data_IF_407152570938
#
_entry.id   IF_407152570938
#
_cell.length_a   1.000
_cell.length_b   1.000
_cell.length_c   1.000
_cell.angle_alpha   90.00
_cell.angle_beta   90.00
_cell.angle_gamma   90.00
#
_symmetry.space_group_name_H-M   'P 1'
#
loop_
_entity.id
_entity.type
_entity.pdbx_description
1 polymer ?
#
# COMPACT_ATOMS: atom_id res chain seq x y z
N UNK A 1 -50.60 -23.24 -29.27
CA UNK A 1 -50.25 -22.96 -30.48
C UNK A 1 -50.25 -21.49 -31.05
N UNK A 2 -48.98 -21.20 -30.99
CA UNK A 2 -48.56 -21.16 -32.18
C UNK A 2 -48.87 -19.47 -32.64
N UNK A 3 -47.96 -18.66 -32.30
CA UNK A 3 -47.59 -17.36 -33.83
C UNK A 3 -48.60 -16.97 -34.47
N UNK A 4 -48.29 -15.12 -34.99
CA UNK A 4 -46.86 -14.68 -35.48
C UNK A 4 -47.97 -13.33 -35.99
N UNK A 5 -47.13 -12.09 -35.42
CA UNK A 5 -47.27 -11.08 -36.41
C UNK A 5 -46.41 -10.09 -36.20
N UNK A 6 -45.15 -10.43 -37.77
CA UNK A 6 -44.00 -9.47 -37.88
C UNK A 6 -44.70 -8.35 -38.66
N UNK A 7 -44.09 -6.80 -38.29
CA UNK A 7 -43.90 -6.31 -39.48
C UNK A 7 -43.00 -4.97 -38.72
N UNK A 8 -42.08 -4.94 -39.69
CA UNK A 8 -41.69 -3.19 -39.78
C UNK A 8 -39.77 -3.58 -40.36
N UNK A 9 -39.77 -3.52 -41.68
CA UNK A 9 -39.48 -2.42 -42.35
C UNK A 9 -38.23 -1.90 -42.60
N UNK A 10 -36.79 -1.82 -43.14
CA UNK A 10 -35.48 -1.60 -43.44
C UNK A 10 -35.51 -0.26 -43.97
N UNK A 11 -34.67 0.89 -43.87
CA UNK A 11 -34.15 1.90 -44.57
C UNK A 11 -33.07 1.79 -44.33
N UNK A 12 -31.93 1.47 -44.99
CA UNK A 12 -30.54 1.59 -45.23
C UNK A 12 -30.07 2.98 -45.59
N UNK A 13 -29.09 3.63 -45.38
CA UNK A 13 -28.07 4.87 -46.25
C UNK A 13 -26.78 4.78 -45.94
N UNK A 14 -26.00 4.27 -46.68
CA UNK A 14 -24.11 4.73 -46.48
C UNK A 14 -24.26 6.02 -47.01
N UNK A 15 -22.61 6.42 -46.02
CA UNK A 15 -21.98 7.25 -46.56
C UNK A 15 -20.31 7.41 -46.39
N UNK A 16 -20.15 6.50 -46.96
CA UNK A 16 -18.47 6.04 -48.12
C UNK A 16 -17.68 8.15 -48.01
N UNK A 17 -16.79 8.40 -46.73
CA UNK A 17 -15.87 9.33 -47.80
C UNK A 17 -14.27 9.07 -47.13
N UNK A 18 -13.79 8.96 -48.02
CA UNK A 18 -12.36 8.66 -48.77
C UNK A 18 -11.69 9.40 -49.22
N UNK A 19 -10.54 9.94 -48.02
CA UNK A 19 -9.86 11.29 -48.58
C UNK A 19 -8.00 10.73 -48.15
N UNK A 20 -7.35 10.45 -49.25
CA UNK A 20 -6.10 9.87 -49.96
C UNK A 20 -5.06 11.06 -50.03
N UNK A 21 -4.24 11.09 -49.45
CA UNK A 21 -3.06 11.97 -50.24
C UNK A 21 -2.21 12.92 -49.42
N UNK A 22 -0.77 12.19 -49.12
CA UNK A 22 1.04 11.45 -49.71
C UNK A 22 1.77 12.15 -49.60
N UNK A 23 2.62 11.48 -49.35
CA UNK A 23 4.28 11.43 -49.33
C UNK A 23 5.12 11.53 -47.98
N UNK A 24 5.93 11.44 -47.75
CA UNK A 24 6.61 10.74 -48.09
C UNK A 24 8.15 9.64 -47.21
N UNK A 25 8.61 8.72 -48.24
CA UNK A 25 10.15 8.22 -47.25
C UNK A 25 11.39 8.75 -48.26
N UNK A 26 12.07 9.29 -47.16
CA UNK A 26 13.49 9.05 -47.75
C UNK A 26 14.62 9.24 -46.50
N UNK A 27 15.53 8.16 -46.66
CA UNK A 27 17.20 8.27 -45.60
C UNK A 27 17.68 9.15 -46.12
N UNK A 28 18.91 9.77 -45.16
CA UNK A 28 20.21 9.90 -45.32
C UNK A 28 20.82 11.33 -45.65
N UNK A 29 21.72 11.48 -43.95
CA UNK A 29 22.75 11.92 -43.88
C UNK A 29 22.74 13.87 -44.45
N UNK A 30 23.88 13.99 -43.30
CA UNK A 30 25.03 15.36 -43.16
C UNK A 30 24.24 16.49 -43.16
N UNK A 31 25.07 16.92 -41.56
CA UNK A 31 25.29 18.41 -41.41
C UNK A 31 25.68 19.30 -42.20
N UNK A 32 25.32 20.69 -41.94
CA UNK A 32 26.56 21.51 -42.58
C UNK A 32 26.91 22.20 -40.81
N UNK A 33 27.54 22.66 -40.68
CA UNK A 33 28.47 23.61 -39.67
C UNK A 33 27.68 24.98 -39.31
N UNK A 34 28.59 25.07 -37.71
CA UNK A 34 27.95 26.67 -37.20
C UNK A 34 28.76 26.46 -35.57
N UNK A 35 29.84 26.79 -35.57
CA UNK A 35 31.01 26.89 -34.76
C UNK A 35 30.50 27.32 -33.08
N UNK A 36 31.18 26.73 -32.63
CA UNK A 36 32.81 26.35 -32.15
C UNK A 36 33.28 27.75 -31.49
N UNK A 37 33.17 27.31 -30.00
CA UNK A 37 34.78 28.09 -29.33
C UNK A 37 34.86 27.29 -28.11
N UNK A 38 35.58 26.31 -27.23
CA UNK A 38 36.94 26.08 -27.63
C UNK A 38 37.46 25.31 -25.93
N UNK A 39 37.99 24.09 -26.36
CA UNK A 39 38.81 23.77 -25.54
C UNK A 39 40.18 23.66 -25.98
N UNK A 40 41.14 24.06 -25.30
CA UNK A 40 42.63 23.36 -25.47
C UNK A 40 43.14 23.20 -24.45
N UNK A 41 44.12 22.12 -24.59
CA UNK A 41 45.30 21.65 -23.79
C UNK A 41 46.06 20.95 -24.60
N UNK A 42 47.66 20.82 -24.11
CA UNK A 42 48.17 21.26 -22.61
C UNK A 42 49.60 21.83 -23.52
N UNK A 43 50.36 21.84 -22.48
CA UNK A 43 52.05 22.12 -22.58
C UNK A 43 52.95 21.84 -20.88
N UNK A 44 53.56 20.88 -21.59
CA UNK A 44 54.53 20.76 -20.19
C UNK A 44 55.37 21.66 -19.67
N UNK A 45 55.52 21.26 -18.67
CA UNK A 45 56.97 21.90 -17.22
C UNK A 45 58.35 22.71 -17.78
N UNK A 46 58.78 22.96 -17.05
CA UNK A 46 59.39 22.11 -15.57
C UNK A 46 59.78 22.96 -14.51
N UNK A 47 59.78 22.38 -13.28
CA UNK A 47 61.16 22.00 -11.64
C UNK A 47 60.88 23.37 -11.48
N UNK A 48 60.34 23.64 -9.68
CA UNK A 48 61.65 23.70 -8.97
C UNK A 48 61.08 23.38 -7.78
N UNK A 49 61.50 23.21 -6.12
CA UNK A 49 61.05 22.51 -5.30
C UNK A 49 60.39 23.68 -4.10
N UNK A 50 60.01 23.58 -2.79
CA UNK A 50 59.17 24.70 -1.73
C UNK A 50 58.72 24.16 -1.20
N UNK A 51 58.55 23.73 -0.20
CA UNK A 51 58.23 23.58 1.25
C UNK A 51 57.85 24.79 1.64
N UNK A 52 56.04 24.49 2.14
CA UNK A 52 55.88 26.59 2.83
C UNK A 52 54.27 26.00 3.21
N UNK A 53 54.53 25.64 4.52
CA UNK A 53 52.89 26.08 5.10
C UNK A 53 52.19 26.95 5.36
N UNK A 54 50.96 27.50 4.85
CA UNK A 54 49.98 27.93 5.97
C UNK A 54 48.95 28.67 5.31
N UNK A 55 47.67 28.61 5.92
CA UNK A 55 46.52 29.18 5.52
C UNK A 55 45.77 29.81 4.39
N UNK A 56 44.95 29.12 4.21
CA UNK A 56 44.25 30.25 3.26
C UNK A 56 42.48 29.70 2.43
N UNK A 57 41.30 29.77 3.45
CA UNK A 57 40.36 29.23 3.52
C UNK A 57 39.60 29.48 2.17
N UNK A 58 39.22 28.39 1.42
CA UNK A 58 38.10 28.24 0.45
C UNK A 58 37.14 27.54 0.85
N UNK A 59 35.70 27.49 1.00
CA UNK A 59 34.49 27.24 1.67
C UNK A 59 34.85 25.79 1.58
N UNK A 60 34.73 25.50 2.26
CA UNK A 60 34.62 23.83 2.76
C UNK A 60 32.97 23.60 1.91
N UNK A 61 32.92 22.56 1.15
CA UNK A 61 31.33 21.99 0.62
C UNK A 61 30.50 21.47 1.67
N UNK A 62 29.24 21.89 1.42
CA UNK A 62 28.11 21.36 2.38
C UNK A 62 28.24 20.25 3.01
N UNK A 63 28.75 19.92 3.86
CA UNK A 63 28.90 19.20 5.38
C UNK A 63 27.26 18.56 5.10
N UNK A 64 26.63 17.40 4.36
CA UNK A 64 25.65 16.79 4.31
C UNK A 64 25.43 16.10 5.82
N UNK A 65 25.13 16.85 6.67
CA UNK A 65 24.77 16.40 8.14
C UNK A 65 24.37 15.17 8.19
N UNK A 66 24.84 14.47 8.77
CA UNK A 66 24.89 12.86 8.84
C UNK A 66 23.70 12.77 9.33
N UNK A 67 23.02 11.27 8.33
CA UNK A 67 21.56 11.30 9.06
C UNK A 67 21.09 10.82 10.05
N UNK A 68 20.61 11.27 11.28
CA UNK A 68 20.39 11.48 12.75
C UNK A 68 19.18 10.33 12.90
N UNK A 69 19.79 9.54 14.19
CA UNK A 69 19.26 8.08 14.37
C UNK A 69 17.47 8.54 14.95
N UNK A 70 16.59 8.08 15.25
CA UNK A 70 15.34 7.76 15.23
C UNK A 70 15.21 8.40 16.84
N UNK A 71 15.86 7.33 17.69
CA UNK A 71 16.05 7.64 19.18
C UNK A 71 14.63 6.52 19.68
N UNK A 72 14.17 7.01 20.80
CA UNK A 72 12.68 6.50 20.98
C UNK A 72 11.83 7.10 20.32
N UNK A 73 10.86 6.13 19.60
CA UNK A 73 9.85 6.46 19.16
C UNK A 73 8.54 7.40 19.42
N UNK A 74 8.21 7.83 19.17
CA UNK A 74 6.75 8.68 19.39
C UNK A 74 5.52 8.05 19.00
N UNK A 75 4.12 7.95 19.19
CA UNK A 75 3.35 9.06 18.72
C UNK A 75 2.56 9.88 18.31
N UNK A 76 1.81 10.44 17.49
CA UNK A 76 1.22 11.52 17.63
C UNK A 76 -0.22 11.63 16.67
N UNK A 77 -1.03 12.18 17.61
CA UNK A 77 -2.23 12.34 17.18
C UNK A 77 -2.90 13.22 16.15
N UNK A 78 -2.80 12.80 15.26
CA UNK A 78 -3.22 14.13 13.98
C UNK A 78 -4.63 13.85 13.74
N UNK A 79 -5.20 15.07 13.74
CA UNK A 79 -6.43 15.37 13.01
C UNK A 79 -7.13 14.90 11.85
N UNK A 80 -6.04 14.75 10.59
CA UNK A 80 -6.29 14.86 9.42
C UNK A 80 -5.44 13.19 9.05
N UNK A 81 -4.88 12.50 9.92
CA UNK A 81 -4.17 11.69 9.63
C UNK A 81 -4.11 10.42 10.88
N UNK A 82 -4.92 10.55 11.98
CA UNK A 82 -5.17 9.88 13.14
C UNK A 82 -3.57 9.80 13.70
N UNK A 83 -3.09 8.30 13.81
CA UNK A 83 -1.92 8.38 14.81
C UNK A 83 -0.53 8.07 13.39
N UNK A 84 0.36 9.15 14.04
CA UNK A 84 1.45 9.41 13.14
C UNK A 84 2.67 8.51 14.01
N UNK A 85 3.63 8.10 13.20
CA UNK A 85 4.93 7.70 14.01
C UNK A 85 5.93 8.89 14.02
N UNK A 86 6.53 8.79 15.11
CA UNK A 86 7.37 10.03 15.26
C UNK A 86 8.60 9.98 15.78
N UNK A 87 9.86 10.45 15.57
CA UNK A 87 11.26 10.46 16.01
C UNK A 87 11.26 11.10 17.46
N UNK A 88 12.33 10.51 18.16
CA UNK A 88 12.50 11.69 19.71
C UNK A 88 12.56 12.68 19.44
N UNK A 89 12.98 13.70 18.65
CA UNK A 89 12.89 14.80 17.85
C UNK A 89 10.89 15.41 17.69
N UNK A 90 10.15 14.40 17.52
CA UNK A 90 8.91 14.63 17.17
C UNK A 90 8.23 15.06 15.60
N UNK A 91 9.48 14.68 15.08
CA UNK A 91 9.41 14.99 13.29
C UNK A 91 8.89 13.25 12.92
N UNK A 92 7.63 13.54 11.91
CA UNK A 92 6.35 12.44 11.47
C UNK A 92 7.80 11.41 10.62
N UNK A 93 7.46 10.36 10.75
CA UNK A 93 8.23 9.45 9.47
C UNK A 93 7.39 8.54 8.88
N UNK A 94 7.63 8.70 7.37
CA UNK A 94 7.10 8.35 6.49
C UNK A 94 7.57 6.93 5.68
N UNK A 95 6.45 6.66 5.09
CA UNK A 95 7.10 5.13 4.21
C UNK A 95 6.53 5.51 2.41
N UNK A 96 7.29 4.75 1.61
CA UNK A 96 7.09 5.04 0.44
C UNK A 96 6.60 4.04 -0.42
N UNK A 97 5.37 4.49 -1.24
CA UNK A 97 4.68 3.07 -1.88
C UNK A 97 5.64 2.45 -2.66
N UNK A 98 6.66 3.04 -3.37
CA UNK A 98 7.53 2.15 -4.75
C UNK A 98 8.71 1.27 -3.52
N UNK A 99 8.19 1.23 -2.52
CA UNK A 99 9.22 0.47 -1.30
C UNK A 99 8.77 -1.12 -1.04
N UNK A 100 9.27 -2.23 -1.13
CA UNK A 100 8.52 -3.35 -0.78
C UNK A 100 8.71 -3.59 1.30
N UNK A 101 7.45 -3.66 1.57
CA UNK A 101 7.86 -4.43 3.14
C UNK A 101 8.43 -5.86 3.33
N UNK A 102 8.19 -6.82 2.02
CA UNK A 102 7.96 -8.26 1.77
C UNK A 102 8.75 -9.11 0.90
N UNK A 103 9.55 -8.70 0.44
CA UNK A 103 10.90 -8.46 1.41
C UNK A 103 11.35 -6.89 1.63
N UNK A 104 11.88 -6.58 3.00
CA UNK A 104 12.05 -5.13 2.83
C UNK A 104 13.33 -4.88 1.86
N UNK A 105 12.53 -3.55 1.05
CA UNK A 105 13.61 -2.81 -0.06
C UNK A 105 12.82 -1.81 0.14
N UNK A 106 14.50 -0.74 0.39
CA UNK A 106 14.01 0.72 -0.05
C UNK A 106 14.54 0.96 -1.89
N UNK A 107 13.46 1.74 -2.09
CA UNK A 107 14.28 2.37 -3.88
C UNK A 107 14.48 3.57 -3.29
N UNK A 108 14.48 4.45 -2.47
CA UNK A 108 14.60 6.12 -2.78
C UNK A 108 16.19 6.07 -2.34
N UNK A 109 17.39 5.77 -3.87
CA UNK A 109 18.18 6.64 -3.53
C UNK A 109 18.83 7.99 -4.53
N UNK A 110 20.04 8.50 -3.87
CA UNK A 110 20.19 9.14 -4.79
C UNK A 110 19.26 10.75 -4.27
N UNK A 111 19.48 11.39 -5.36
CA UNK A 111 18.43 12.59 -5.44
C UNK A 111 17.02 12.28 -4.74
N UNK A 112 16.98 11.30 -4.40
CA UNK A 112 15.79 10.89 -3.56
C UNK A 112 15.68 11.21 -1.82
N UNK A 113 17.19 10.74 -1.75
CA UNK A 113 17.13 10.90 -0.26
C UNK A 113 17.81 12.56 0.24
N UNK A 114 17.58 13.19 -0.90
CA UNK A 114 18.05 14.54 -0.38
C UNK A 114 16.70 15.14 -0.16
N UNK A 115 15.56 14.82 -0.53
CA UNK A 115 13.70 15.21 -0.22
C UNK A 115 13.32 14.71 1.04
N UNK A 116 13.74 13.28 0.90
CA UNK A 116 13.52 11.94 1.99
C UNK A 116 14.70 11.19 2.14
N UNK A 117 15.38 12.21 3.73
CA UNK A 117 16.32 11.19 4.54
C UNK A 117 15.78 9.91 4.70
N UNK A 118 16.51 9.09 4.79
CA UNK A 118 16.67 7.96 5.12
C UNK A 118 16.61 7.89 6.62
N UNK A 119 16.00 7.20 7.38
CA UNK A 119 16.05 6.90 8.95
C UNK A 119 17.16 5.76 9.04
N UNK A 120 18.27 5.83 10.02
CA UNK A 120 19.01 4.81 10.36
C UNK A 120 18.36 4.04 11.46
N UNK A 121 19.21 2.65 11.25
CA UNK A 121 17.84 1.68 11.90
C UNK A 121 18.89 1.70 13.51
N UNK A 122 20.09 2.81 13.82
CA UNK A 122 20.60 2.31 14.89
C UNK A 122 20.18 3.04 16.00
N UNK A 123 20.15 2.86 17.25
CA UNK A 123 19.63 3.51 18.71
C UNK A 123 18.18 3.54 18.40
N UNK A 124 17.36 2.66 17.97
CA UNK A 124 15.67 2.90 17.96
C UNK A 124 15.29 2.26 19.11
N UNK A 125 14.21 2.74 20.18
CA UNK A 125 13.36 1.91 20.16
C UNK A 125 12.21 2.13 19.98
N UNK A 126 10.91 1.03 20.52
CA UNK A 126 9.79 1.57 19.85
C UNK A 126 8.95 2.58 20.93
N UNK A 127 7.85 3.14 20.46
CA UNK A 127 6.88 4.09 21.19
C UNK A 127 5.94 2.98 22.30
N UNK A 128 5.90 3.90 23.16
CA UNK A 128 5.27 3.29 24.04
C UNK A 128 4.04 2.83 23.42
N UNK A 129 3.65 1.45 23.95
CA UNK A 129 2.15 0.95 23.18
C UNK A 129 2.32 0.41 22.26
N UNK A 130 3.24 0.12 21.05
CA UNK A 130 3.79 -0.41 19.84
C UNK A 130 4.52 -1.74 20.23
N UNK A 131 3.63 -2.14 19.16
CA UNK A 131 4.78 -3.87 19.41
C UNK A 131 6.01 -3.52 18.73
N UNK A 132 6.92 -4.36 19.65
CA UNK A 132 8.56 -3.95 19.42
C UNK A 132 9.06 -4.79 17.66
N UNK A 133 8.20 -5.89 17.94
CA UNK A 133 8.40 -7.07 17.30
C UNK A 133 8.25 -6.35 15.63
N UNK A 134 7.62 -5.20 15.24
CA UNK A 134 7.76 -4.47 14.12
C UNK A 134 9.02 -4.01 13.61
N UNK A 135 9.28 -3.63 14.64
CA UNK A 135 10.62 -2.96 14.44
C UNK A 135 11.37 -3.62 13.76
N UNK A 136 12.44 -3.53 12.46
CA UNK A 136 13.19 -3.86 11.92
C UNK A 136 14.70 -3.31 11.09
N UNK A 137 15.04 -3.95 10.11
CA UNK A 137 16.21 -3.42 9.03
C UNK A 137 16.07 -3.64 7.94
N UNK A 138 16.48 -2.92 6.74
CA UNK A 138 17.18 -2.98 5.57
C UNK A 138 18.25 -2.51 5.45
N UNK A 139 18.82 -3.69 4.80
CA UNK A 139 20.36 -3.27 4.77
C UNK A 139 20.33 -2.44 3.26
N UNK A 140 20.61 -1.51 3.16
CA UNK A 140 20.98 -0.78 1.51
C UNK A 140 21.70 -1.12 0.80
N UNK A 141 21.91 -0.88 -0.74
CA UNK A 141 22.84 -0.73 -1.78
C UNK A 141 23.94 -0.59 -1.34
N UNK A 142 24.25 0.58 -0.29
CA UNK A 142 25.26 1.32 -0.28
C UNK A 142 25.60 0.73 1.20
N UNK A 143 25.24 0.12 1.74
CA UNK A 143 25.69 -1.31 3.03
C UNK A 143 24.77 -0.44 3.78
N UNK A 144 24.42 0.74 4.23
CA UNK A 144 23.76 0.87 4.94
C UNK A 144 22.70 0.35 5.75
N UNK A 145 22.38 0.79 6.98
CA UNK A 145 21.29 0.01 7.67
C UNK A 145 20.21 1.07 7.41
N UNK A 146 18.66 1.12 7.36
CA UNK A 146 17.26 1.66 7.70
C UNK A 146 16.10 1.12 8.13
N UNK A 147 16.17 1.91 9.37
CA UNK A 147 14.85 1.63 9.85
C UNK A 147 13.52 1.03 9.00
N UNK A 148 12.76 -0.20 9.78
CA UNK A 148 11.92 -0.54 8.84
C UNK A 148 11.13 -0.61 9.95
N UNK A 149 9.38 -0.36 9.71
CA UNK A 149 7.96 -0.88 10.45
C UNK A 149 7.50 -1.58 10.09
N UNK A 150 7.10 -2.70 10.33
CA UNK A 150 6.34 -4.06 9.68
C UNK A 150 6.87 -4.25 8.32
N UNK A 151 8.29 -4.30 7.97
CA UNK A 151 8.98 -4.06 6.65
C UNK A 151 9.17 -2.99 6.10
N UNK A 152 8.39 -1.63 6.36
CA UNK A 152 8.39 -0.82 5.43
C UNK A 152 9.19 -0.05 5.97
N UNK A 153 10.76 0.38 4.96
CA UNK A 153 11.36 1.45 5.12
C UNK A 153 11.16 2.51 5.29
N UNK A 154 11.62 3.59 6.88
CA UNK A 154 11.27 4.51 7.17
C UNK A 154 11.63 5.77 6.78
N UNK A 155 11.38 6.98 6.22
CA UNK A 155 11.84 8.12 5.59
C UNK A 155 11.52 9.20 6.62
N UNK A 156 12.61 10.57 6.52
CA UNK A 156 12.10 11.76 6.95
C UNK A 156 11.95 12.40 6.08
N UNK A 157 10.91 13.81 6.03
CA UNK A 157 11.02 14.71 4.87
C UNK A 157 11.87 15.96 4.97
N UNK A 158 12.47 16.57 4.06
CA UNK A 158 13.13 17.26 4.43
C UNK A 158 12.53 18.61 4.74
N UNK A 159 11.32 18.89 4.38
CA UNK A 159 10.67 20.41 4.67
C UNK A 159 9.94 20.11 5.30
N UNK A 160 10.04 19.15 6.52
CA UNK A 160 9.64 19.03 7.77
C UNK A 160 10.51 19.74 8.54
N UNK A 161 9.88 21.30 9.07
CA UNK A 161 11.02 21.96 9.63
C UNK A 161 11.28 22.30 11.02
N UNK A 162 9.45 21.53 11.60
CA UNK A 162 9.17 21.35 12.89
C UNK A 162 8.79 20.09 13.30
N UNK A 163 8.77 20.16 14.39
CA UNK A 163 8.13 18.70 15.04
C UNK A 163 7.03 18.86 14.80
N UNK A 164 5.94 17.29 14.69
CA UNK A 164 4.84 17.21 14.20
C UNK A 164 4.23 17.58 12.78
N UNK A 165 4.84 18.41 11.90
CA UNK A 165 4.38 18.67 10.97
C UNK A 165 4.43 17.30 9.85
N UNK A 166 3.22 17.34 8.97
CA UNK A 166 3.19 15.99 8.13
C UNK A 166 3.53 16.85 6.57
N UNK A 167 4.00 17.73 6.16
CA UNK A 167 4.07 17.91 4.84
C UNK A 167 4.66 17.00 3.95
N UNK A 168 5.03 15.55 4.58
CA UNK A 168 5.52 15.09 3.26
C UNK A 168 4.34 13.89 2.59
N UNK A 169 3.12 14.25 3.34
CA UNK A 169 1.80 12.81 3.50
C UNK A 169 1.33 13.69 1.99
N UNK A 170 0.94 13.05 1.17
CA UNK A 170 0.44 12.62 -0.31
C UNK A 170 1.69 13.14 -1.56
N UNK A 171 2.58 13.05 -1.14
CA UNK A 171 3.80 14.15 -1.68
C UNK A 171 3.53 13.36 -3.11
N UNK A 172 3.80 13.37 -4.27
CA UNK A 172 3.91 12.68 -5.34
C UNK A 172 2.74 11.35 -5.77
N UNK A 173 1.95 11.45 -4.46
CA UNK A 173 1.11 10.47 -4.65
C UNK A 173 1.31 9.09 -3.81
N UNK A 174 2.58 8.92 -3.55
CA UNK A 174 3.53 7.84 -3.06
C UNK A 174 4.31 7.41 -1.61
N UNK A 175 4.19 8.93 -1.32
CA UNK A 175 4.79 9.34 -0.31
C UNK A 175 3.69 9.42 1.09
N UNK A 176 3.48 8.73 2.40
CA UNK A 176 2.29 8.65 3.19
C UNK A 176 3.20 8.74 4.63
N UNK A 177 2.49 9.46 5.58
CA UNK A 177 2.76 9.63 6.94
C UNK A 177 2.51 8.14 7.48
N UNK A 178 3.30 7.62 8.28
CA UNK A 178 3.48 6.69 8.74
C UNK A 178 2.50 5.99 10.05
N UNK A 179 2.28 5.47 10.22
CA UNK A 179 0.77 4.51 11.01
C UNK A 179 2.17 3.77 12.43
N UNK A 180 1.93 3.70 13.48
CA UNK A 180 2.55 3.31 14.22
C UNK A 180 2.61 1.43 14.27
N UNK A 181 2.06 0.84 13.08
CA UNK A 181 2.07 0.10 12.44
C UNK A 181 2.58 -0.38 11.08
N UNK A 182 3.50 0.57 10.94
CA UNK A 182 4.03 0.29 8.93
C UNK A 182 3.29 0.84 8.56
N UNK A 183 2.00 1.20 8.43
CA UNK A 183 0.63 1.24 7.46
C UNK A 183 0.66 2.85 7.17
N UNK A 184 0.04 3.07 6.03
CA UNK A 184 -0.12 4.78 6.06
C UNK A 184 -0.83 4.92 7.21
N UNK A 185 -0.62 6.56 7.68
CA UNK A 185 -1.75 7.30 9.00
C UNK A 185 -3.01 7.52 7.64
N UNK A 186 -3.91 7.61 8.74
CA UNK A 186 -5.03 8.06 7.64
C UNK A 186 -6.42 8.26 9.23
N UNK A 187 -6.72 9.63 9.08
CA UNK A 187 -7.78 9.87 10.14
C UNK A 187 -9.12 8.38 10.37
N UNK A 188 -9.46 8.18 11.04
CA UNK A 188 -10.19 7.10 11.36
C UNK A 188 -8.95 5.70 11.80
N UNK A 189 -7.39 5.80 11.55
CA UNK A 189 -6.33 4.55 12.47
C UNK A 189 -7.02 4.27 13.96
N UNK A 190 -8.04 4.34 14.59
CA UNK A 190 -8.48 4.01 15.58
C UNK A 190 -9.99 3.50 15.61
N UNK A 191 -10.39 3.58 14.46
CA UNK A 191 -11.61 2.54 14.07
C UNK A 191 -10.80 1.46 13.13
N UNK A 192 -10.93 0.24 13.30
CA UNK A 192 -10.13 -0.62 12.87
C UNK A 192 -10.14 -0.61 11.24
N UNK A 193 -8.78 0.12 10.91
CA UNK A 193 -8.71 0.39 9.51
C UNK A 193 -8.97 -0.82 8.64
N UNK A 194 -9.22 -1.35 7.88
CA UNK A 194 -9.29 -2.32 6.48
C UNK A 194 -7.78 -2.66 6.38
N UNK A 195 -7.16 -3.74 7.28
CA UNK A 195 -5.84 -4.41 6.63
C UNK A 195 -5.88 -4.39 5.46
N UNK A 196 -4.67 -4.63 4.73
CA UNK A 196 -3.96 -6.15 4.70
C UNK A 196 -2.81 -5.05 3.53
N UNK A 197 -2.17 -6.23 3.60
CA UNK A 197 -1.63 -7.64 3.99
C UNK A 197 0.14 -7.67 4.88
N UNK A 198 -0.06 -8.42 5.57
CA UNK A 198 0.83 -9.72 6.20
C UNK A 198 1.10 -9.28 7.73
N UNK A 199 0.35 -10.03 8.67
CA UNK A 199 1.13 -10.95 9.64
C UNK A 199 -0.47 -11.16 10.48
N UNK A 200 -1.86 -11.17 9.66
CA UNK A 200 -3.05 -10.95 10.14
C UNK A 200 -3.99 -11.72 9.59
N UNK A 201 -3.95 -13.08 9.13
CA UNK A 201 -4.99 -13.90 8.42
C UNK A 201 -4.89 -15.40 8.95
N UNK A 202 -5.70 -15.60 10.30
CA UNK A 202 -6.44 -16.87 10.65
C UNK A 202 -7.99 -16.72 10.81
N UNK A 203 -8.51 -18.05 9.99
CA UNK A 203 -9.94 -18.02 10.22
C UNK A 203 -9.94 -19.04 11.38
N UNK A 204 -11.33 -18.70 12.36
CA UNK A 204 -11.69 -20.18 13.72
C UNK A 204 -13.25 -19.93 13.68
N UNK A 205 -13.78 -20.93 14.11
CA UNK A 205 -15.04 -20.92 14.67
C UNK A 205 -15.31 -20.22 15.86
N UNK A 206 -16.19 -19.95 16.19
CA UNK A 206 -17.13 -19.47 16.99
C UNK A 206 -18.35 -19.44 17.46
N UNK A 207 -18.74 -19.94 18.49
CA UNK A 207 -20.05 -20.28 18.90
C UNK A 207 -20.82 -18.65 19.35
N UNK A 208 -21.56 -18.44 18.71
CA UNK A 208 -22.15 -17.21 18.44
C UNK A 208 -23.72 -17.60 19.59
N UNK A 209 -24.20 -16.68 20.63
CA UNK A 209 -25.53 -17.19 21.19
C UNK A 209 -26.55 -16.99 20.39
N UNK A 210 -26.99 -16.46 19.39
CA UNK A 210 -28.03 -16.30 18.31
C UNK A 210 -27.70 -17.07 17.36
N UNK A 211 -26.90 -17.34 16.54
CA UNK A 211 -26.55 -17.48 15.47
C UNK A 211 -25.90 -18.75 15.15
N UNK A 212 -25.25 -19.40 16.48
CA UNK A 212 -24.54 -21.15 16.78
C UNK A 212 -23.35 -20.59 16.16
N UNK A 213 -22.84 -21.57 15.37
CA UNK A 213 -21.21 -21.67 15.23
C UNK A 213 -21.18 -20.91 13.83
N UNK A 214 -20.34 -20.02 13.74
CA UNK A 214 -19.69 -18.72 12.95
C UNK A 214 -18.65 -18.84 12.41
N UNK A 215 -17.89 -18.22 11.54
CA UNK A 215 -16.70 -17.95 10.90
C UNK A 215 -16.03 -17.06 11.52
N UNK A 216 -14.86 -16.56 12.14
CA UNK A 216 -14.44 -14.96 12.59
C UNK A 216 -12.85 -15.15 11.83
N UNK A 217 -12.53 -14.07 11.92
CA UNK A 217 -11.29 -13.69 11.63
C UNK A 217 -10.15 -14.05 12.66
N UNK A 218 -8.71 -13.69 12.85
CA UNK A 218 -7.83 -13.95 14.53
C UNK A 218 -8.19 -12.97 14.98
N UNK A 219 -8.74 -11.58 14.82
CA UNK A 219 -9.15 -10.61 15.60
C UNK A 219 -10.49 -10.72 16.25
N UNK A 220 -11.36 -11.73 15.73
CA UNK A 220 -12.43 -12.38 16.53
C UNK A 220 -13.64 -11.69 15.76
N UNK A 221 -13.63 -11.19 14.39
CA UNK A 221 -14.47 -10.33 13.87
C UNK A 221 -15.31 -11.02 12.99
N UNK A 222 -17.08 -10.88 12.88
CA UNK A 222 -17.67 -11.87 12.33
C UNK A 222 -17.11 -12.42 10.78
N UNK A 223 -17.45 -13.11 10.17
CA UNK A 223 -17.02 -13.25 8.81
C UNK A 223 -18.54 -13.12 7.68
N UNK A 224 -18.76 -13.16 6.75
CA UNK A 224 -19.96 -12.64 6.30
C UNK A 224 -19.81 -13.12 4.94
N UNK A 225 -20.86 -13.39 4.23
CA UNK A 225 -21.26 -13.45 2.68
C UNK A 225 -22.22 -12.89 2.27
N UNK A 226 -21.87 -12.30 1.14
CA UNK A 226 -23.17 -11.30 -0.15
C UNK A 226 -23.74 -12.76 -0.70
N UNK A 227 -25.18 -12.34 -0.79
CA UNK A 227 -26.25 -13.20 -1.44
C UNK A 227 -25.83 -12.79 -3.14
N UNK A 228 -25.33 -11.63 -3.92
CA UNK A 228 -25.24 -11.39 -4.94
C UNK A 228 -24.06 -12.00 -5.75
N UNK A 229 -23.30 -12.41 -4.62
CA UNK A 229 -22.04 -12.88 -5.21
C UNK A 229 -22.58 -14.14 -5.79
N UNK A 230 -21.03 -14.96 -6.76
CA UNK A 230 -21.45 -16.57 -6.85
C UNK A 230 -20.37 -17.03 -6.65
N UNK A 231 -19.99 -18.57 -6.60
CA UNK A 231 -19.05 -19.28 -6.05
C UNK A 231 -18.61 -19.62 -7.44
N UNK A 232 -19.31 -19.70 -8.40
CA UNK A 232 -18.72 -20.76 -9.89
C UNK A 232 -19.61 -20.13 -11.27
N UNK A 233 -19.22 -19.00 -12.27
CA UNK A 233 -17.96 -18.47 -11.93
C UNK A 233 -17.72 -17.71 -10.96
N UNK A 234 -16.43 -17.54 -10.34
CA UNK A 234 -16.57 -16.55 -8.98
C UNK A 234 -16.59 -15.39 -9.60
N UNK A 235 -17.52 -14.78 -8.85
CA UNK A 235 -18.03 -13.32 -8.74
C UNK A 235 -18.47 -12.61 -8.07
N UNK A 236 -18.19 -11.44 -8.17
CA UNK A 236 -19.08 -10.24 -7.18
C UNK A 236 -19.29 -9.23 -7.38
N UNK A 237 -20.38 -8.70 -6.92
CA UNK A 237 -21.24 -7.64 -6.83
C UNK A 237 -20.45 -6.99 -6.01
N UNK A 238 -19.86 -6.93 -4.90
CA UNK A 238 -19.27 -5.77 -4.06
C UNK A 238 -17.74 -5.56 -4.67
N UNK A 239 -18.20 -4.08 -5.32
CA UNK A 239 -16.82 -3.07 -5.75
C UNK A 239 -16.81 -2.06 -5.67
N UNK A 240 -15.93 -1.37 -5.13
CA UNK A 240 -15.89 0.25 -5.28
C UNK A 240 -16.31 0.29 -3.65
N UNK A 241 -17.56 1.63 -3.72
CA UNK A 241 -17.60 1.71 -2.37
C UNK A 241 -18.12 0.96 -1.56
N UNK A 242 -18.89 -0.16 -2.04
CA UNK A 242 -19.64 -1.25 -1.58
C UNK A 242 -17.74 -1.78 -0.36
N UNK A 243 -16.68 -1.71 -0.42
CA UNK A 243 -15.57 -2.39 0.22
C UNK A 243 -15.25 -1.26 1.26
N UNK A 244 -16.12 -0.10 1.58
CA UNK A 244 -15.59 0.61 2.62
C UNK A 244 -16.62 0.07 3.67
N UNK A 245 -18.17 -0.50 3.27
CA UNK A 245 -18.64 -1.17 4.08
C UNK A 245 -18.80 -2.84 4.05
N UNK A 246 -18.05 -2.97 3.39
CA UNK A 246 -17.61 -4.66 2.89
C UNK A 246 -16.51 -5.01 3.25
N UNK A 247 -15.75 -4.70 4.23
CA UNK A 247 -13.75 -5.10 3.58
C UNK A 247 -13.89 -6.25 3.40
N UNK A 248 -12.85 -6.50 2.25
CA UNK A 248 -12.58 -8.17 1.95
C UNK A 248 -11.75 -8.98 2.86
N UNK A 249 -12.12 -10.15 3.36
CA UNK A 249 -11.20 -10.65 3.93
C UNK A 249 -9.99 -11.18 3.28
N UNK A 250 -8.78 -10.56 3.44
CA UNK A 250 -7.22 -10.79 3.15
C UNK A 250 -7.33 -12.18 2.85
N UNK A 251 -6.01 -13.18 1.69
CA UNK A 251 -5.95 -14.40 1.37
C UNK A 251 -5.34 -15.00 2.77
N UNK A 252 -5.77 -16.06 3.43
CA UNK A 252 -5.19 -16.58 4.42
C UNK A 252 -4.61 -17.68 4.30
N UNK A 253 -3.50 -18.12 4.90
CA UNK A 253 -2.98 -19.10 5.48
C UNK A 253 -3.53 -20.78 5.27
N UNK A 254 -4.04 -21.56 4.75
CA UNK A 254 -4.89 -22.91 5.01
C UNK A 254 -4.28 -23.42 6.66
N UNK A 255 -3.12 -23.25 7.06
CA UNK A 255 -2.67 -23.93 8.49
C UNK A 255 -3.25 -22.76 9.10
N UNK A 256 -3.70 -21.65 9.14
CA UNK A 256 -4.05 -20.63 10.06
C UNK A 256 -5.64 -20.92 9.98
N UNK A 257 -5.76 -21.66 9.85
CA UNK A 257 -7.74 -21.89 9.70
C UNK A 257 -7.69 -23.32 10.61
N UNK A 258 -8.79 -22.65 11.28
CA UNK A 258 -9.38 -24.02 12.57
C UNK A 258 -11.00 -24.06 12.56
N UNK A 259 -11.45 -25.12 12.41
CA UNK A 259 -13.19 -25.79 12.48
C UNK A 259 -13.30 -25.48 11.04
N UNK A 260 -13.12 -24.28 10.62
CA UNK A 260 -13.65 -24.04 8.84
C UNK A 260 -13.31 -25.18 7.64
N UNK A 261 -14.69 -25.49 6.90
CA UNK A 261 -14.17 -26.05 5.47
C UNK A 261 -12.97 -25.63 4.52
N UNK A 262 -11.96 -26.46 4.49
CA UNK A 262 -11.00 -26.51 3.68
C UNK A 262 -11.13 -26.78 2.06
N UNK A 263 -12.80 -27.31 1.57
CA UNK A 263 -13.05 -26.95 0.43
C UNK A 263 -13.72 -25.96 0.18
N UNK A 264 -12.99 -25.93 -1.47
CA UNK A 264 -13.06 -24.28 -2.06
C UNK A 264 -12.40 -23.36 -1.45
N UNK A 265 -11.93 -23.34 -0.29
CA UNK A 265 -10.70 -22.23 0.02
C UNK A 265 -9.49 -21.89 -0.77
N UNK A 266 -10.07 -21.03 -1.32
CA UNK A 266 -8.82 -20.39 -2.48
C UNK A 266 -8.68 -19.00 -2.21
N UNK A 267 -7.50 -18.66 -3.12
CA UNK A 267 -7.50 -17.22 -3.21
C UNK A 267 -8.20 -16.70 -4.75
N UNK A 268 -9.41 -15.63 -4.82
CA UNK A 268 -10.22 -15.20 -5.74
C UNK A 268 -9.32 -14.12 -6.23
N UNK A 269 -8.48 -14.29 -7.28
CA UNK A 269 -8.25 -12.60 -7.92
C UNK A 269 -9.61 -12.16 -8.76
N UNK A 270 -9.64 -10.97 -7.71
CA UNK A 270 -11.02 -10.69 -8.53
C UNK A 270 -10.23 -9.66 -9.69
N UNK A 271 -11.54 -8.77 -10.29
CA UNK A 271 -11.47 -7.97 -11.59
C UNK A 271 -10.43 -6.91 -10.99
N UNK A 272 -11.14 -6.31 -10.36
CA UNK A 272 -10.94 -4.88 -9.19
C UNK A 272 -9.20 -4.95 -8.99
N UNK A 273 -8.39 -6.01 -8.95
CA UNK A 273 -7.19 -6.09 -8.79
C UNK A 273 -6.95 -6.48 -7.49
N UNK A 274 -8.11 -7.18 -6.46
CA UNK A 274 -8.13 -7.16 -5.24
C UNK A 274 -7.96 -8.82 -4.94
N UNK A 275 -6.90 -9.10 -4.32
CA UNK A 275 -7.00 -10.33 -3.62
C UNK A 275 -8.15 -10.79 -2.43
N UNK A 276 -8.82 -12.46 -2.59
CA UNK A 276 -9.60 -12.04 -1.78
C UNK A 276 -9.97 -12.85 -1.65
N UNK A 277 -9.74 -14.11 0.16
CA UNK A 277 -9.95 -15.11 0.14
C UNK A 277 -11.51 -15.53 -0.02
N UNK A 278 -11.59 -17.13 0.12
CA UNK A 278 -12.93 -17.87 -0.09
C UNK A 278 -13.39 -18.93 0.69
N UNK A 279 -14.12 -19.34 0.74
CA UNK A 279 -14.42 -20.22 1.36
C UNK A 279 -15.93 -21.25 0.97
N UNK A 280 -15.73 -22.43 0.06
CA UNK A 280 -15.98 -23.24 -0.65
C UNK A 280 -16.48 -22.44 -2.23
N UNK A 281 -15.53 -21.50 -2.29
CA UNK A 281 -15.34 -20.49 -3.81
C UNK A 281 -16.51 -19.64 -3.87
N UNK A 282 -17.05 -19.38 -2.37
CA UNK A 282 -17.89 -17.95 -1.97
C UNK A 282 -16.91 -16.50 -1.74
N UNK A 283 -16.81 -15.89 -2.11
CA UNK A 283 -15.99 -14.54 -1.55
C UNK A 283 -16.41 -13.88 0.07
N UNK A 284 -15.41 -13.42 1.09
CA UNK A 284 -16.31 -13.52 2.50
C UNK A 284 -15.66 -11.86 2.52
N UNK A 285 -16.35 -11.80 3.56
CA UNK A 285 -15.79 -9.93 3.80
C UNK A 285 -15.83 -9.91 5.74
N UNK A 286 -15.35 -8.69 5.91
CA UNK A 286 -15.74 -8.31 7.22
C UNK A 286 -16.88 -7.09 6.99
N UNK A 287 -17.49 -6.50 8.44
CA UNK A 287 -18.25 -5.43 8.12
C UNK A 287 -17.53 -4.10 8.99
N UNK A 288 -17.57 -3.65 8.13
CA UNK A 288 -16.76 -1.95 8.86
C UNK A 288 -17.90 -2.00 9.91
N UNK A 289 -19.07 -2.13 10.57
CA UNK A 289 -20.17 -1.96 11.39
C UNK A 289 -20.17 -2.97 12.77
N UNK A 290 -18.85 -3.74 12.87
CA UNK A 290 -18.46 -4.70 13.77
C UNK A 290 -17.23 -3.78 14.00
N UNK A 291 -17.38 -3.18 15.50
CA UNK A 291 -16.13 -2.46 15.87
C UNK A 291 -15.27 -3.48 17.00
N UNK A 292 -15.98 -4.52 17.27
CA UNK A 292 -15.40 -5.25 18.15
C UNK A 292 -15.35 -6.48 18.31
N UNK A 293 -14.52 -7.54 18.70
CA UNK A 293 -14.62 -8.89 18.64
C UNK A 293 -16.00 -9.52 19.10
N UNK A 294 -16.66 -10.72 19.03
CA UNK A 294 -18.38 -10.50 19.27
C UNK A 294 -19.03 -10.24 18.75
N UNK A 295 -19.13 -8.97 17.52
CA UNK A 295 -20.02 -8.01 17.08
C UNK A 295 -20.52 -9.26 15.91
N UNK A 296 -21.87 -9.16 15.28
CA UNK A 296 -22.60 -9.94 14.56
C UNK A 296 -23.66 -8.96 13.57
N UNK A 297 -23.29 -7.20 13.48
CA UNK A 297 -24.06 -6.32 13.16
C UNK A 297 -24.28 -6.34 11.65
N UNK A 298 -23.57 -6.72 10.98
CA UNK A 298 -23.38 -6.86 9.26
C UNK A 298 -24.59 -8.30 9.21
N UNK A 299 -25.31 -8.82 10.20
CA UNK A 299 -26.05 -9.96 10.37
C UNK A 299 -27.31 -9.15 9.27
N UNK A 300 -28.26 -9.94 8.16
CA UNK A 300 -29.24 -9.48 7.77
C UNK A 300 -28.99 -8.06 7.24
N UNK A 301 -27.90 -7.33 7.18
CA UNK A 301 -28.03 -6.09 6.67
C UNK A 301 -28.53 -6.17 5.04
N UNK A 302 -29.55 -5.42 4.69
CA UNK A 302 -29.88 -5.20 3.33
C UNK A 302 -31.09 -6.49 3.02
N UNK A 303 -31.06 -7.48 3.59
CA UNK A 303 -31.60 -8.98 3.35
C UNK A 303 -30.73 -9.62 2.83
N UNK A 304 -29.51 -9.17 2.58
CA UNK A 304 -28.44 -10.14 1.34
C UNK A 304 -27.15 -9.98 2.25
N UNK A 305 -26.47 -9.67 3.11
CA UNK A 305 -25.33 -10.35 3.82
C UNK A 305 -25.25 -11.18 4.91
N UNK A 306 -24.80 -12.12 5.54
CA UNK A 306 -24.99 -13.11 6.42
C UNK A 306 -24.10 -13.82 7.16
N UNK A 307 -24.26 -13.97 8.21
CA UNK A 307 -22.66 -14.26 8.29
C UNK A 307 -22.58 -15.97 8.46
N UNK A 308 -20.90 -16.58 8.27
CA UNK A 308 -20.83 -18.25 7.34
C UNK A 308 -20.77 -18.88 8.74
N UNK A 309 -21.44 -20.06 8.00
CA UNK A 309 -20.99 -20.91 9.08
C UNK A 309 -19.95 -21.62 8.71
N UNK A 310 -19.44 -22.59 9.67
CA UNK A 310 -17.97 -23.70 9.32
C UNK A 310 -18.03 -24.67 7.79
N UNK A 311 -19.11 -24.93 7.77
CA UNK A 311 -19.47 -25.11 6.48
C UNK A 311 -19.97 -24.40 5.12
N UNK A 312 -20.06 -23.26 5.21
CA UNK A 312 -19.50 -22.10 4.28
C UNK A 312 -21.27 -21.64 4.13
N UNK A 313 -22.29 -22.10 5.25
CA UNK A 313 -23.48 -21.87 4.63
C UNK A 313 -23.93 -20.35 5.24
N UNK A 314 -25.11 -20.05 4.99
CA UNK A 314 -25.42 -18.75 5.51
C UNK A 314 -26.46 -18.97 6.82
N UNK A 315 -26.38 -18.65 7.57
CA UNK A 315 -26.59 -18.63 9.06
C UNK A 315 -27.69 -17.91 9.18
N UNK A 316 -29.07 -18.10 9.53
CA UNK A 316 -30.54 -17.52 9.77
C UNK A 316 -30.99 -17.13 8.60
N UNK A 317 -30.48 -17.38 7.29
CA UNK A 317 -30.63 -16.96 5.95
C UNK A 317 -32.64 -17.76 5.83
N UNK A 318 -33.53 -17.43 5.53
CA UNK A 318 -34.57 -17.91 5.43
C UNK A 318 -34.82 -18.15 4.16
N UNK A 319 -34.78 -19.38 3.73
CA UNK A 319 -35.21 -20.17 2.39
C UNK A 319 -36.46 -19.63 1.46
#
# INVERSE_FOLDING_TARGET
MNTWRNASLAVTAVALLTLTTACGQEQGTASPKGQSVGNAAPAQQPAEGGYGSEAGGYGSGADVAAPKAAGQLGVQESKKLGKVLTDSEGFTLYRFDKDTARPPKSNCDGDCEKAWPVVPADDVTAAAGTDEELLGEVVRTDGSKQLTVDGWPMYRYAKDTAPGQTNGQGVGGTWFASAPDGKKAAANADSPAVAEPADAAGLSVRKDPELGDIVVDKRGMTVYRFTQDSAWPMKTACTGDCLKKWPVVAPVSKNSVEGVTKKGFVTFDRPDGIKQQTIDCWPIYTFAGDEKPGDVNGQGVGGTWFAVSPDSKLVGAKK
#
